data_IF_048272659194
#
_entry.id   IF_048272659194
#
_cell.length_a   1.000
_cell.length_b   1.000
_cell.length_c   1.000
_cell.angle_alpha   90.00
_cell.angle_beta   90.00
_cell.angle_gamma   90.00
#
_symmetry.space_group_name_H-M   'P 1'
#
loop_
_entity.id
_entity.type
_entity.pdbx_description
1 polymer ?
#
# COMPACT_ATOMS: atom_id res chain seq x y z
N UNK A 1 4.36 -13.02 24.89
CA UNK A 1 5.07 -14.10 23.58
C UNK A 1 4.40 -13.59 22.82
N UNK A 2 4.79 -13.52 21.61
CA UNK A 2 4.76 -13.55 20.22
C UNK A 2 3.43 -14.58 19.84
N UNK A 3 2.56 -13.99 18.98
CA UNK A 3 2.04 -14.79 18.26
C UNK A 3 0.88 -14.36 17.14
N UNK A 4 0.92 -13.96 16.15
CA UNK A 4 0.14 -14.27 14.73
C UNK A 4 -1.70 -14.05 15.41
N UNK A 5 -2.19 -13.52 14.62
CA UNK A 5 -3.40 -13.19 13.76
C UNK A 5 -4.49 -13.52 13.96
N UNK A 6 -4.98 -12.35 13.59
CA UNK A 6 -6.49 -12.29 13.17
C UNK A 6 -6.97 -11.19 11.83
N UNK A 7 -7.24 -12.06 10.77
CA UNK A 7 -7.38 -11.77 9.39
C UNK A 7 -9.21 -11.28 9.91
N UNK A 8 -9.04 -9.48 9.43
CA UNK A 8 -10.11 -9.08 9.96
C UNK A 8 -9.93 -7.55 8.76
N UNK A 9 -10.51 -7.65 8.18
CA UNK A 9 -10.77 -6.23 7.23
C UNK A 9 -10.22 -4.81 7.69
N UNK A 10 -9.17 -4.78 7.86
CA UNK A 10 -8.47 -3.17 8.17
C UNK A 10 -8.56 -2.36 7.34
N UNK A 11 -9.63 -2.12 6.40
CA UNK A 11 -10.33 -1.06 5.65
C UNK A 11 -8.82 -0.33 5.41
N UNK A 12 -8.31 0.25 4.52
CA UNK A 12 -7.27 1.11 4.14
C UNK A 12 -7.88 2.65 4.32
N UNK A 13 -7.51 2.35 6.02
CA UNK A 13 -8.04 3.59 6.67
C UNK A 13 -7.10 4.89 6.92
N UNK A 14 -5.83 4.68 6.68
CA UNK A 14 -5.01 5.57 5.74
C UNK A 14 -4.27 5.47 4.50
N UNK A 15 -3.56 5.93 3.82
CA UNK A 15 -2.87 6.23 3.03
C UNK A 15 -1.67 5.17 2.81
N UNK A 16 -0.93 5.36 3.99
CA UNK A 16 0.27 4.18 4.75
C UNK A 16 0.03 2.88 4.45
N UNK A 17 -1.27 2.40 4.77
CA UNK A 17 -1.54 1.21 4.68
C UNK A 17 -1.56 0.82 3.00
N UNK A 18 -2.59 1.43 2.50
CA UNK A 18 -2.20 0.95 0.95
C UNK A 18 -1.33 1.01 0.60
N UNK A 19 -0.24 1.75 1.09
CA UNK A 19 1.23 2.03 0.65
C UNK A 19 1.75 0.77 1.06
N UNK A 20 2.02 0.09 2.12
CA UNK A 20 2.01 -1.15 2.84
C UNK A 20 1.88 -2.20 2.14
N UNK A 21 0.46 -2.29 1.52
CA UNK A 21 0.19 -3.38 0.72
C UNK A 21 0.59 -3.87 -0.59
N UNK A 22 1.08 -2.82 -1.23
CA UNK A 22 1.46 -3.00 -2.67
C UNK A 22 2.88 -3.37 -2.57
N UNK A 23 3.61 -2.92 -1.61
CA UNK A 23 4.78 -3.15 -1.81
C UNK A 23 5.90 -4.69 -2.39
N UNK A 24 6.41 -4.43 -3.16
CA UNK A 24 7.18 -5.39 -3.92
C UNK A 24 6.43 -5.59 -5.32
N UNK A 25 5.11 -5.06 -5.71
CA UNK A 25 4.59 -5.16 -6.76
C UNK A 25 5.12 -3.61 -8.00
N UNK A 26 4.75 -4.16 -8.84
CA UNK A 26 5.14 -3.21 -10.08
C UNK A 26 3.48 -2.28 -10.00
N UNK A 27 4.15 -0.55 -10.32
CA UNK A 27 3.47 0.25 -9.88
C UNK A 27 3.42 1.17 -10.71
N UNK A 28 2.71 1.66 -10.78
CA UNK A 28 2.78 3.34 -11.64
C UNK A 28 2.16 4.48 -11.31
N UNK A 29 3.22 5.87 -10.76
CA UNK A 29 3.14 6.34 -10.27
C UNK A 29 3.06 7.92 -10.88
N UNK A 30 2.22 8.54 -10.73
CA UNK A 30 1.86 10.11 -11.49
C UNK A 30 2.38 11.08 -10.90
N UNK A 31 3.58 12.53 -11.48
CA UNK A 31 3.93 13.05 -10.62
C UNK A 31 3.36 13.97 -10.84
N UNK A 32 3.42 15.21 -10.27
CA UNK A 32 2.90 16.89 -10.54
C UNK A 32 3.34 17.59 -12.09
N UNK A 33 4.28 16.88 -12.33
CA UNK A 33 4.60 17.30 -14.14
C UNK A 33 3.66 16.53 -14.82
N UNK A 34 2.97 15.74 -14.35
CA UNK A 34 2.15 15.00 -15.59
C UNK A 34 2.61 14.07 -16.14
N UNK A 35 3.92 13.40 -15.75
CA UNK A 35 4.35 12.46 -15.84
C UNK A 35 4.30 10.91 -15.41
N UNK A 36 4.14 10.00 -16.39
CA UNK A 36 3.67 8.61 -15.57
C UNK A 36 5.17 7.82 -15.47
N UNK A 37 5.72 7.41 -13.95
CA UNK A 37 6.37 6.80 -13.73
C UNK A 37 5.86 5.04 -13.35
N UNK A 38 7.16 4.21 -13.58
CA UNK A 38 7.03 2.38 -13.20
C UNK A 38 7.93 1.92 -11.99
#
# INVERSE_FOLDING_TARGET
>A
MSTTGEKGSATTKTPADFLKSIRGRPVVVKLNSGVDYR
#
